data_IF_545759464918
#
_entry.id   IF_545759464918
#
_cell.length_a   1.000
_cell.length_b   1.000
_cell.length_c   1.000
_cell.angle_alpha   90.00
_cell.angle_beta   90.00
_cell.angle_gamma   90.00
#
_symmetry.space_group_name_H-M   'P 1'
#
loop_
_entity.id
_entity.type
_entity.pdbx_description
1 polymer ?
#
# COMPACT_ATOMS: atom_id res chain seq x y z
N UNK A 1 -10.32 -4.07 3.32
CA UNK A 1 -9.78 -3.58 1.86
C UNK A 1 -11.02 -2.67 1.50
N UNK A 2 -12.12 -3.00 1.16
CA UNK A 2 -13.01 -2.24 0.25
C UNK A 2 -13.31 -0.80 1.12
N UNK A 3 -13.66 -1.02 2.50
CA UNK A 3 -13.08 0.67 3.35
C UNK A 3 -12.60 1.22 2.73
N UNK A 4 -11.40 0.88 2.39
CA UNK A 4 -10.08 1.93 2.03
C UNK A 4 -10.11 2.15 0.86
N UNK A 5 -10.71 1.72 -0.17
CA UNK A 5 -10.91 1.48 -1.95
C UNK A 5 -11.51 2.90 -1.88
N UNK A 6 -12.83 2.90 -0.91
CA UNK A 6 -14.10 3.47 -0.85
C UNK A 6 -13.65 5.17 -0.28
N UNK A 7 -12.97 4.84 0.88
CA UNK A 7 -12.34 6.00 1.68
C UNK A 7 -11.55 7.02 0.32
N UNK A 8 -10.74 6.36 -0.53
CA UNK A 8 -9.42 6.88 -1.00
C UNK A 8 -10.53 7.63 -2.11
N UNK A 9 -11.64 6.81 -2.72
CA UNK A 9 -12.09 7.30 -3.85
C UNK A 9 -13.30 8.45 -3.30
N UNK A 10 -13.97 8.52 -1.97
CA UNK A 10 -14.43 9.66 -1.53
C UNK A 10 -13.84 10.70 -1.54
N UNK A 11 -12.53 10.79 -0.80
CA UNK A 11 -11.57 11.42 -1.07
C UNK A 11 -10.86 12.50 -2.12
N UNK A 12 -10.84 11.27 -2.99
CA UNK A 12 -10.16 11.54 -4.67
C UNK A 12 -10.98 10.77 -5.47
N UNK A 13 -12.15 11.68 -6.20
CA UNK A 13 -12.55 10.98 -7.19
C UNK A 13 -11.84 10.43 -8.37
N UNK A 14 -12.46 9.35 -9.06
CA UNK A 14 -11.43 8.73 -10.25
C UNK A 14 -9.85 8.04 -9.73
N UNK A 15 -9.57 8.15 -8.65
CA UNK A 15 -8.16 8.08 -7.92
C UNK A 15 -7.85 6.68 -8.37
N UNK A 16 -8.82 5.26 -7.78
CA UNK A 16 -9.09 4.37 -7.69
C UNK A 16 -8.92 3.36 -9.28
N UNK A 17 -7.65 3.15 -9.35
CA UNK A 17 -8.14 2.94 -10.90
C UNK A 17 -8.46 1.15 -10.71
N UNK A 18 -8.01 0.24 -9.94
CA UNK A 18 -8.32 -0.25 -9.65
C UNK A 18 -8.61 -1.55 -8.50
N UNK A 19 -8.77 -2.80 -8.01
CA UNK A 19 -9.06 -3.54 -6.63
C UNK A 19 -8.41 -4.95 -6.83
N UNK A 20 -8.37 -5.52 -5.75
CA UNK A 20 -7.76 -6.84 -5.67
C UNK A 20 -7.69 -7.39 -6.96
N UNK A 21 -6.44 -6.85 -7.57
CA UNK A 21 -5.98 -7.46 -8.75
C UNK A 21 -4.43 -7.89 -8.69
N UNK A 22 -3.75 -9.35 -9.78
CA UNK A 22 -2.77 -9.52 -10.00
C UNK A 22 -2.29 -8.42 -11.18
N UNK A 23 -0.98 -8.08 -10.99
CA UNK A 23 -0.23 -7.54 -11.77
C UNK A 23 1.44 -8.26 -11.86
N UNK A 24 1.34 -8.35 -13.50
CA UNK A 24 2.96 -9.20 -13.54
C UNK A 24 3.90 -7.85 -13.61
N UNK A 25 5.06 -8.38 -12.93
CA UNK A 25 6.35 -7.47 -12.22
C UNK A 25 7.27 -7.80 -13.65
N UNK A 26 8.64 -6.55 -13.50
CA UNK A 26 9.21 -6.80 -14.48
C UNK A 26 10.04 -8.05 -13.97
N UNK A 27 10.44 -9.17 -13.39
CA UNK A 27 10.86 -9.94 -13.17
C UNK A 27 9.89 -11.49 -13.54
N UNK A 28 8.94 -10.86 -14.35
CA UNK A 28 7.98 -11.73 -15.12
C UNK A 28 7.47 -12.75 -13.64
N UNK A 29 7.63 -12.61 -12.41
CA UNK A 29 6.41 -12.60 -11.62
C UNK A 29 5.00 -12.30 -11.30
N UNK A 30 4.06 -12.74 -10.90
CA UNK A 30 2.76 -12.07 -10.80
C UNK A 30 3.01 -12.07 -8.82
N UNK A 31 1.57 -10.66 -9.04
CA UNK A 31 1.81 -10.18 -7.49
C UNK A 31 0.03 -9.45 -7.63
N UNK A 32 -0.42 -9.88 -6.29
CA UNK A 32 -1.76 -9.42 -5.83
C UNK A 32 -1.19 -8.06 -5.24
N UNK A 33 -1.91 -7.05 -5.86
CA UNK A 33 -1.86 -5.78 -5.50
C UNK A 33 -3.67 -5.38 -4.77
N UNK A 34 -3.76 -4.87 -3.39
CA UNK A 34 -4.83 -4.71 -3.27
C UNK A 34 -5.29 -3.37 -3.80
N UNK A 35 -4.99 -2.17 -4.14
CA UNK A 35 -5.51 -1.06 -4.40
C UNK A 35 -4.49 -0.70 -5.59
N UNK A 36 -4.90 -0.56 -6.87
CA UNK A 36 -3.91 0.49 -8.05
C UNK A 36 -4.47 1.58 -8.23
N UNK A 37 -3.88 2.54 -7.44
CA UNK A 37 -4.25 4.37 -7.55
C UNK A 37 -3.33 4.92 -8.97
N UNK A 38 -2.89 4.30 -9.96
CA UNK A 38 -2.49 4.21 -11.12
C UNK A 38 -0.70 4.49 -10.76
N UNK A 39 -0.63 5.71 -10.15
CA UNK A 39 1.05 5.60 -10.15
C UNK A 39 1.98 4.77 -8.39
N UNK A 40 0.28 4.84 -7.57
CA UNK A 40 0.87 4.53 -6.15
C UNK A 40 -0.33 2.91 -6.22
N UNK A 41 0.86 1.81 -5.71
CA UNK A 41 0.01 0.73 -5.14
C UNK A 41 -0.35 0.52 -3.82
N UNK A 42 -0.74 0.27 -3.25
CA UNK A 42 -1.44 -0.34 -1.71
C UNK A 42 -1.53 -1.49 -1.90
N UNK A 43 -0.48 -1.81 -0.06
CA UNK A 43 -0.87 -2.89 0.16
C UNK A 43 -1.36 -2.91 1.20
N UNK A 44 -2.41 -3.54 1.68
CA UNK A 44 -3.62 -3.19 2.76
C UNK A 44 -3.88 -4.84 3.72
N UNK A 45 -3.45 -4.71 4.99
CA UNK A 45 -2.58 -5.94 5.76
C UNK A 45 -3.60 -6.07 7.22
N UNK A 46 -4.79 -6.37 7.34
CA UNK A 46 -4.74 -7.04 8.67
C UNK A 46 -4.19 -7.68 9.62
N UNK A 47 -4.48 -7.49 11.04
CA UNK A 47 -3.73 -8.13 12.47
C UNK A 47 -2.14 -7.68 12.34
N UNK A 48 -1.19 -8.61 12.71
CA UNK A 48 -0.55 -7.90 13.51
C UNK A 48 0.90 -7.47 12.50
N UNK A 49 0.65 -7.98 10.92
CA UNK A 49 0.86 -6.88 9.96
C UNK A 49 2.65 -7.79 9.73
N UNK A 50 2.74 -8.81 10.40
CA UNK A 50 3.98 -9.77 9.62
C UNK A 50 4.48 -9.94 8.26
N UNK A 51 5.74 -9.53 7.66
CA UNK A 51 5.95 -9.80 6.49
C UNK A 51 5.26 -8.61 5.86
N UNK A 52 4.58 -8.03 5.75
CA UNK A 52 3.99 -6.39 5.16
C UNK A 52 5.28 -5.98 4.13
N UNK A 53 6.34 -5.61 5.17
CA UNK A 53 7.62 -4.69 5.34
C UNK A 53 8.04 -5.26 4.33
N UNK A 54 8.35 -6.73 4.02
CA UNK A 54 8.87 -7.51 3.12
C UNK A 54 8.07 -7.18 2.19
N UNK A 55 7.09 -7.77 1.66
CA UNK A 55 5.93 -7.87 0.59
C UNK A 55 6.22 -5.89 0.10
N UNK A 56 6.33 -5.04 0.27
CA UNK A 56 6.23 -3.78 0.24
C UNK A 56 7.32 -3.34 -0.75
N UNK A 57 8.93 -4.03 -0.19
CA UNK A 57 9.73 -3.70 -0.62
C UNK A 57 10.24 -4.57 -1.71
N UNK A 58 9.66 -6.11 -1.50
CA UNK A 58 9.89 -6.66 -2.96
C UNK A 58 8.78 -6.22 -4.58
N UNK A 59 7.81 -5.92 -3.96
CA UNK A 59 6.58 -5.22 -4.91
C UNK A 59 7.42 -3.86 -5.77
N UNK A 60 7.64 -3.09 -5.17
CA UNK A 60 8.53 -1.55 -4.87
C UNK A 60 9.59 -2.13 -6.11
N UNK A 61 11.00 -3.10 -5.95
CA UNK A 61 11.68 -3.23 -6.39
C UNK A 61 11.35 -3.89 -8.26
N UNK A 62 10.13 -4.78 -8.05
CA UNK A 62 9.65 -5.05 -9.50
C UNK A 62 8.64 -4.75 -10.18
N UNK A 63 8.26 -3.71 -9.59
CA UNK A 63 6.33 -3.41 -9.97
C UNK A 63 6.39 -1.96 -11.01
N UNK A 64 7.79 -0.85 -11.07
CA UNK A 64 8.47 -0.05 -11.49
C UNK A 64 7.08 1.24 -10.67
N UNK A 65 6.70 0.90 -9.88
CA UNK A 65 6.04 1.75 -8.86
C UNK A 65 6.21 2.08 -7.76
N UNK A 66 5.83 2.95 -6.83
CA UNK A 66 6.04 3.10 -5.34
C UNK A 66 4.76 2.02 -4.57
N UNK A 67 5.02 1.78 -3.77
CA UNK A 67 4.31 0.99 -3.05
C UNK A 67 4.16 1.24 -1.39
N UNK A 68 3.22 1.28 -1.24
CA UNK A 68 3.06 1.72 0.27
C UNK A 68 1.76 0.49 1.43
N UNK A 69 1.76 0.57 2.36
CA UNK A 69 1.40 -0.05 2.98
C UNK A 69 -0.01 0.19 4.01
N UNK A 70 -0.81 -0.56 4.22
CA UNK A 70 -2.13 0.30 5.11
C UNK A 70 -2.20 -1.07 6.30
N UNK A 71 -1.83 -0.57 7.97
CA UNK A 71 -1.56 -1.44 8.19
C UNK A 71 -2.35 -1.26 10.20
N UNK A 72 -3.24 -0.89 10.14
CA UNK A 72 -4.22 -0.71 11.11
C UNK A 72 -3.90 -1.02 12.45
N UNK A 73 -3.50 -2.28 12.54
CA UNK A 73 -3.22 -3.34 13.65
C UNK A 73 -2.07 -3.44 13.80
N UNK A 74 -0.87 -3.18 13.09
CA UNK A 74 0.69 -3.39 12.80
C UNK A 74 0.78 -2.86 14.47
N UNK A 75 2.02 -3.43 15.31
CA UNK A 75 2.38 -3.35 16.40
C UNK A 75 3.16 -1.74 16.24
N UNK A 76 3.52 -1.04 17.59
CA UNK A 76 4.57 0.08 17.59
C UNK A 76 5.52 0.13 16.94
N UNK A 77 6.48 -1.56 17.14
CA UNK A 77 7.66 -1.56 17.59
C UNK A 77 7.78 -2.42 15.96
N UNK A 78 6.62 -3.00 15.40
CA UNK A 78 6.99 -2.88 13.68
C UNK A 78 6.62 -1.91 12.82
N UNK A 79 5.86 -0.80 13.57
CA UNK A 79 5.84 0.44 12.43
C UNK A 79 6.84 1.54 12.67
N UNK A 80 7.68 1.39 13.70
CA UNK A 80 8.94 2.02 14.11
C UNK A 80 10.53 1.70 13.16
N UNK A 81 10.31 -0.18 13.36
CA UNK A 81 10.92 -0.33 12.27
C UNK A 81 10.97 -0.28 10.67
N UNK A 82 9.56 -0.79 10.39
CA UNK A 82 9.04 -0.17 8.97
C UNK A 82 9.48 1.25 8.61
N UNK A 83 9.44 2.65 9.29
CA UNK A 83 10.14 3.66 9.42
C UNK A 83 11.58 3.50 9.35
N UNK A 84 12.17 2.97 9.82
CA UNK A 84 14.09 2.88 10.30
C UNK A 84 14.29 2.36 8.88
N UNK A 85 13.43 1.70 8.12
CA UNK A 85 13.51 1.21 6.82
C UNK A 85 13.30 2.00 5.75
N UNK A 86 12.54 3.22 5.73
CA UNK A 86 12.60 4.03 4.81
C UNK A 86 10.92 4.13 4.32
N UNK A 87 10.30 2.51 5.32
CA UNK A 87 9.40 1.87 4.44
C UNK A 87 7.88 3.10 4.72
N UNK A 88 7.01 3.00 3.41
CA UNK A 88 5.34 3.97 3.62
C UNK A 88 4.82 3.38 4.50
N UNK A 89 4.09 2.57 5.45
CA UNK A 89 3.50 1.96 6.14
C UNK A 89 2.90 3.09 6.94
N UNK A 90 1.16 3.09 6.76
CA UNK A 90 0.34 3.48 7.33
C UNK A 90 -0.63 2.68 8.06
N UNK A 91 -1.27 3.33 9.50
CA UNK A 91 -1.97 2.94 10.14
C UNK A 91 -3.30 3.39 10.25
N UNK A 92 -3.47 4.61 9.48
CA UNK A 92 -4.70 5.23 8.92
C UNK A 92 -4.99 5.23 7.72
N UNK A 93 -6.62 5.09 6.99
CA UNK A 93 -6.67 5.74 6.08
C UNK A 93 -6.24 7.26 5.16
N UNK A 94 -6.56 7.86 6.90
CA UNK A 94 -6.04 9.49 6.72
C UNK A 94 -5.02 9.94 6.38
N UNK A 95 -4.05 8.88 6.89
CA UNK A 95 -2.98 9.35 6.57
C UNK A 95 -2.39 8.57 5.42
N UNK A 96 -2.86 7.68 4.87
CA UNK A 96 -2.49 7.06 3.88
C UNK A 96 -3.30 8.27 2.60
N UNK A 97 -4.77 8.74 2.92
CA UNK A 97 -4.82 9.38 2.15
C UNK A 97 -4.04 10.99 1.75
N UNK A 98 -3.26 11.42 2.79
CA UNK A 98 -2.71 12.58 2.72
C UNK A 98 -1.27 12.43 1.89
N UNK A 99 -0.62 11.36 2.33
CA UNK A 99 0.22 10.79 1.43
C UNK A 99 0.08 10.37 -0.10
N UNK A 100 -0.87 10.10 -0.60
CA UNK A 100 -1.21 10.19 -1.62
C UNK A 100 -1.95 11.03 -2.43
N UNK A 101 -2.19 12.26 -1.69
CA UNK A 101 -2.45 13.71 -1.96
C UNK A 101 -1.16 13.97 -2.84
N UNK A 102 -0.24 14.21 -1.81
CA UNK A 102 1.02 14.55 -1.65
C UNK A 102 2.22 14.45 -2.96
N UNK A 103 2.22 12.88 -3.34
CA UNK A 103 2.93 11.99 -3.95
C UNK A 103 2.31 11.27 -5.21
N UNK A 104 1.05 11.78 -5.55
CA UNK A 104 0.18 11.02 -6.51
C UNK A 104 0.47 11.21 -7.39
#
# INVERSE_FOLDING_TARGET
MADVANAVEAAMPGRVVDVNMHRVMSNGLTREIDIDLGKIYVQVKGGAADGLTGRIAKTQQNAGRMTVGLAPEMSDAAWKNAALQGMPVFRTADDLIAYVKEFG
#
